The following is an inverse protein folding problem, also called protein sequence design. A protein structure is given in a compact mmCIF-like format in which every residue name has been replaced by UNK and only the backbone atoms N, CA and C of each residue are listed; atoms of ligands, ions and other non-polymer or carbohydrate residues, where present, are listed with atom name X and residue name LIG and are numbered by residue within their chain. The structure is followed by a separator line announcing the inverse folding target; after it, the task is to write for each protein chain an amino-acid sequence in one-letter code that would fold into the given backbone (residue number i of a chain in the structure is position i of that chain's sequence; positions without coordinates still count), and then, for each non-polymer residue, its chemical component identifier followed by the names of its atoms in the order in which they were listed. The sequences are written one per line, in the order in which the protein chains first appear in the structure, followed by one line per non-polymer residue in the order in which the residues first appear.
data_IF_380074753277
#
_entry.id   IF_380074753277
#
_cell.length_a   1.000
_cell.length_b   1.000
_cell.length_c   1.000
_cell.angle_alpha   90.00
_cell.angle_beta   90.00
_cell.angle_gamma   90.00
#
_symmetry.space_group_name_H-M   'P 1'
#
loop_
_entity.id
_entity.type
_entity.pdbx_description
1 polymer ?
#
# COMPACT_ATOMS: atom_id res chain seq x y z
N UNK A 1 7.67 5.82 8.55
CA UNK A 1 6.02 6.56 8.34
C UNK A 1 6.50 7.44 7.66
N UNK A 2 5.46 7.25 6.41
CA UNK A 2 5.58 8.20 5.40
C UNK A 2 4.41 9.53 5.96
N UNK A 3 5.05 10.84 5.48
CA UNK A 3 3.88 11.80 5.80
C UNK A 3 2.97 11.53 7.20
N UNK A 4 3.85 11.43 8.46
CA UNK A 4 3.29 11.13 9.57
C UNK A 4 2.18 10.17 9.88
N UNK A 5 1.08 9.66 9.00
CA UNK A 5 0.10 9.12 9.04
C UNK A 5 0.33 7.61 7.86
N UNK A 6 1.41 7.63 7.08
CA UNK A 6 1.11 6.62 6.00
C UNK A 6 2.12 5.46 6.74
N UNK A 7 2.10 4.48 6.57
CA UNK A 7 3.33 3.46 6.92
C UNK A 7 2.76 2.64 5.67
N UNK A 8 4.79 2.54 5.18
CA UNK A 8 4.90 1.85 3.68
C UNK A 8 6.21 0.84 4.36
N UNK A 9 5.60 -0.42 4.23
CA UNK A 9 6.60 -1.63 4.38
C UNK A 9 6.87 -2.78 3.46
N UNK A 10 7.90 -2.99 3.14
CA UNK A 10 7.64 -3.90 1.61
C UNK A 10 8.34 -5.71 2.64
N UNK A 11 8.33 -6.70 1.38
CA UNK A 11 8.52 -7.82 2.38
C UNK A 11 9.09 -8.74 0.81
N UNK A 12 10.08 -9.02 1.35
CA UNK A 12 10.94 -9.65 -0.17
C UNK A 12 10.99 -10.88 -0.20
N UNK A 13 11.77 -11.43 -0.72
CA UNK A 13 12.49 -13.16 -0.32
C UNK A 13 12.10 -13.85 0.30
N UNK A 14 10.60 -13.80 0.81
CA UNK A 14 9.41 -15.12 1.53
C UNK A 14 9.42 -16.04 0.78
N UNK A 15 9.56 -17.21 1.42
CA UNK A 15 8.70 -18.27 0.64
C UNK A 15 7.16 -18.01 1.39
N UNK A 16 6.20 -17.40 0.33
CA UNK A 16 4.65 -17.40 0.94
C UNK A 16 4.08 -17.88 -0.26
N UNK A 17 2.98 -18.91 0.72
CA UNK A 17 1.58 -19.33 -0.42
C UNK A 17 0.50 -18.52 -1.01
N UNK A 18 0.52 -17.35 -0.38
CA UNK A 18 -0.29 -16.24 -0.29
C UNK A 18 0.45 -15.04 -0.38
N UNK A 19 0.46 -14.47 -1.39
CA UNK A 19 1.08 -12.83 -0.97
C UNK A 19 -0.04 -12.12 -0.73
N UNK A 20 -1.36 -12.13 -0.78
CA UNK A 20 -2.39 -11.04 -0.37
C UNK A 20 -2.35 -11.13 0.54
N UNK A 21 -2.58 -12.60 1.13
CA UNK A 21 -3.17 -12.70 2.77
C UNK A 21 -2.30 -12.12 3.64
N UNK A 22 -0.77 -12.31 3.50
CA UNK A 22 0.18 -12.38 4.06
C UNK A 22 0.40 -10.56 4.10
N UNK A 23 0.67 -10.21 3.25
CA UNK A 23 0.32 -8.64 3.19
C UNK A 23 -0.89 -8.07 3.85
N UNK A 24 -2.17 -8.44 3.42
CA UNK A 24 -3.13 -8.24 4.15
C UNK A 24 -3.04 -8.07 6.08
N UNK A 25 -2.34 -9.15 6.49
CA UNK A 25 -2.24 -9.33 7.63
C UNK A 25 -1.23 -8.36 8.14
N UNK A 26 -0.19 -8.26 7.59
CA UNK A 26 0.81 -6.70 7.87
C UNK A 26 0.49 -5.66 8.15
N UNK A 27 -0.13 -5.52 6.84
CA UNK A 27 -0.89 -4.16 6.86
C UNK A 27 -1.64 -3.49 7.53
N UNK A 28 -2.77 -4.66 8.63
CA UNK A 28 -3.31 -4.75 9.21
C UNK A 28 -2.56 -4.22 10.92
N UNK A 29 -1.79 -5.24 10.77
CA UNK A 29 -1.05 -4.47 12.26
C UNK A 29 -0.08 -3.53 12.44
N UNK A 30 0.37 -2.76 10.90
CA UNK A 30 1.07 -1.36 11.22
C UNK A 30 -0.21 -0.57 11.58
N UNK A 31 -1.11 -0.83 11.54
CA UNK A 31 -2.25 0.07 11.91
C UNK A 31 -2.61 0.21 12.71
N UNK A 32 -1.72 -0.17 13.91
CA UNK A 32 -2.13 -0.44 15.62
C UNK A 32 -0.63 0.55 16.02
N UNK A 33 -0.32 0.99 15.54
CA UNK A 33 1.18 1.37 15.09
C UNK A 33 0.64 3.39 15.52
N UNK A 34 0.67 3.81 16.70
CA UNK A 34 0.88 5.21 17.02
C UNK A 34 -0.15 6.02 16.15
N UNK A 35 0.53 7.02 15.11
CA UNK A 35 -0.35 7.73 14.22
C UNK A 35 -0.81 7.35 13.04
N UNK A 36 -0.65 6.09 12.88
CA UNK A 36 -0.46 5.10 11.65
C UNK A 36 -2.39 5.50 11.28
N UNK A 37 -2.46 5.99 9.89
CA UNK A 37 -4.23 5.94 9.70
C UNK A 37 -3.99 5.16 8.24
N UNK A 38 -3.09 4.82 7.50
CA UNK A 38 -2.97 3.98 6.54
C UNK A 38 -1.75 3.21 6.22
N UNK A 39 -2.30 2.12 6.11
CA UNK A 39 -1.00 1.01 5.90
C UNK A 39 -0.64 0.72 4.03
N UNK A 40 0.54 0.02 3.79
CA UNK A 40 0.55 -0.48 2.45
C UNK A 40 1.78 -1.36 2.45
N UNK A 41 1.56 -2.56 2.44
CA UNK A 41 2.62 -3.44 2.11
C UNK A 41 2.68 -3.84 0.72
N UNK A 42 3.91 -3.95 0.41
CA UNK A 42 4.28 -4.05 -1.22
C UNK A 42 5.31 -5.56 -0.89
N UNK A 43 4.49 -6.28 -1.51
CA UNK A 43 5.16 -7.60 -1.27
C UNK A 43 5.40 -9.15 -2.44
N UNK A 44 6.66 -8.64 -3.02
CA UNK A 44 7.17 -9.36 -4.13
C UNK A 44 7.45 -10.80 -4.31
N UNK A 45 6.22 -11.37 -5.27
CA UNK A 45 5.92 -12.58 -5.47
C UNK A 45 6.01 -13.40 -7.33
N UNK A 46 6.63 -14.01 -7.53
CA UNK A 46 6.81 -14.57 -9.09
C UNK A 46 6.65 -13.11 -9.89
N UNK A 47 7.64 -12.44 -9.50
CA UNK A 47 7.81 -11.12 -10.86
C UNK A 47 6.76 -10.59 -10.77
N UNK A 48 5.88 -10.19 -9.76
CA UNK A 48 5.06 -9.21 -9.65
C UNK A 48 5.30 -8.69 -8.64
N UNK A 49 4.32 -7.47 -8.10
CA UNK A 49 4.62 -6.74 -6.66
C UNK A 49 2.94 -6.74 -6.37
N UNK A 50 2.74 -7.06 -5.16
CA UNK A 50 0.80 -6.64 -5.25
C UNK A 50 1.23 -5.78 -3.96
N UNK A 51 0.39 -5.11 -3.67
CA UNK A 51 0.26 -3.94 -3.04
C UNK A 51 -1.16 -4.23 -2.18
N UNK A 52 -0.65 -4.35 -0.59
CA UNK A 52 -1.80 -4.40 0.39
C UNK A 52 -2.17 -3.64 0.87
N UNK A 53 -3.61 -2.60 0.78
CA UNK A 53 -3.95 -1.24 1.77
C UNK A 53 -4.76 -1.30 2.35
N UNK A 54 -4.30 -0.83 3.75
CA UNK A 54 -5.27 -0.65 4.82
C UNK A 54 -5.62 0.51 5.63
N UNK A 55 -6.53 1.21 6.04
CA UNK A 55 -6.45 2.15 6.51
C UNK A 55 -7.73 2.51 7.46
N UNK A 56 -8.07 3.36 8.34
CA UNK A 56 -8.84 3.38 9.59
C UNK A 56 -9.55 4.88 9.38
N UNK A 57 -10.53 5.49 9.87
CA UNK A 57 -11.23 6.38 10.08
C UNK A 57 -11.60 7.31 8.23
N UNK A 58 -11.55 7.98 8.25
CA UNK A 58 -11.77 9.00 6.94
C UNK A 58 -10.81 8.53 6.03
N UNK A 59 -9.50 8.29 5.96
CA UNK A 59 -8.68 7.99 5.19
C UNK A 59 -9.39 6.62 4.28
N UNK A 60 -8.65 6.93 2.99
CA UNK A 60 -9.81 6.18 1.67
C UNK A 60 -8.51 5.73 1.02
N UNK A 61 -8.09 4.54 1.23
CA UNK A 61 -6.98 3.91 0.66
C UNK A 61 -7.34 3.66 -0.77
N UNK A 62 -8.79 3.35 -1.05
CA UNK A 62 -9.13 2.57 -2.44
C UNK A 62 -9.02 4.00 -3.62
N UNK A 63 -9.35 4.95 -2.99
CA UNK A 63 -8.76 6.00 -4.40
C UNK A 63 -7.21 6.64 -4.59
N UNK A 64 -6.34 6.08 -3.69
CA UNK A 64 -5.15 5.95 -4.05
C UNK A 64 -4.62 4.54 -4.45
N UNK A 65 -5.63 3.21 -4.61
CA UNK A 65 -5.20 2.17 -5.39
C UNK A 65 -5.76 2.37 -6.81
N UNK A 66 -6.96 3.28 -6.71
CA UNK A 66 -7.20 3.14 -8.06
C UNK A 66 -6.48 4.09 -9.23
N UNK A 67 -5.72 4.96 -8.61
CA UNK A 67 -4.39 5.85 -9.24
C UNK A 67 -3.44 4.93 -9.89
N UNK A 68 -3.12 3.97 -9.48
CA UNK A 68 -2.27 3.22 -9.56
C UNK A 68 -2.27 2.01 -9.94
N UNK A 69 -3.88 1.50 -10.71
CA UNK A 69 -4.32 0.63 -11.69
C UNK A 69 -4.97 -0.64 -10.74
N UNK A 70 -5.13 0.02 -8.73
CA UNK A 70 -5.57 -1.29 -8.36
C UNK A 70 -7.49 -0.82 -8.02
N UNK A 71 -7.84 -1.40 -7.01
CA UNK A 71 -9.35 -0.93 -6.76
C UNK A 71 -9.33 -1.78 -5.13
N UNK A 72 -10.60 -1.76 -5.02
CA UNK A 72 -11.37 -2.08 -3.50
C UNK A 72 -12.02 -1.41 -2.75
N UNK A 73 -12.05 -1.17 -1.67
CA UNK A 73 -13.03 -0.26 -0.75
C UNK A 73 -12.40 0.89 -0.01
N UNK A 74 -12.79 1.48 0.56
CA UNK A 74 -12.36 2.79 1.31
C UNK A 74 -11.19 2.39 2.56
N UNK A 75 -11.42 1.23 3.20
CA UNK A 75 -10.69 0.91 3.67
C UNK A 75 -9.55 -0.52 3.72
N UNK A 76 -10.24 -0.96 3.04
CA UNK A 76 -9.35 -2.18 2.36
C UNK A 76 -9.43 -1.94 0.96
N UNK A 77 -7.86 -2.19 0.17
CA UNK A 77 -7.78 -2.20 -1.22
C UNK A 77 -6.56 -2.82 -1.47
N UNK A 78 -6.02 -2.72 -2.82
CA UNK A 78 -4.44 -3.15 -3.54
C UNK A 78 -5.01 -3.01 -4.98
N UNK A 79 -3.30 -3.05 -5.08
CA UNK A 79 -2.75 -3.04 -6.48
C UNK A 79 -2.03 -4.01 -6.94
N UNK A 80 -1.29 -4.23 -8.15
CA UNK A 80 -0.64 -4.98 -8.51
C UNK A 80 0.97 -4.28 -9.44
N UNK A 81 1.86 -4.45 -9.53
CA UNK A 81 2.85 -3.64 -10.51
C UNK A 81 3.48 -4.76 -11.12
N UNK A 82 3.53 -4.58 -12.53
CA UNK A 82 3.98 -5.92 -13.17
C UNK A 82 5.30 -4.55 -13.98
N UNK A 83 6.03 -5.54 -14.67
CA UNK A 83 7.53 -5.14 -14.97
C UNK A 83 8.44 -3.67 -14.55
N UNK A 84 8.38 -4.19 -12.78
CA UNK A 84 9.01 -2.96 -12.25
C UNK A 84 9.82 -3.54 -11.10
N UNK A 85 10.80 -3.28 -10.30
CA UNK A 85 11.21 -3.35 -9.04
C UNK A 85 10.43 -2.78 -7.72
N UNK A 86 10.98 -3.41 -6.77
CA UNK A 86 10.43 -2.37 -5.42
C UNK A 86 10.52 -1.18 -5.59
N UNK A 87 11.98 -1.39 -5.18
CA UNK A 87 12.12 0.61 -4.99
C UNK A 87 11.28 1.33 -6.08
N UNK A 88 11.07 0.87 -7.48
CA UNK A 88 10.10 2.15 -8.56
C UNK A 88 8.62 1.69 -7.58
N UNK A 89 8.12 0.51 -7.30
CA UNK A 89 6.87 0.93 -6.75
C UNK A 89 6.85 1.51 -5.80
N UNK A 90 7.55 1.36 -4.80
CA UNK A 90 7.47 2.28 -3.93
C UNK A 90 7.35 3.77 -3.94
N UNK A 91 8.37 4.09 -4.98
CA UNK A 91 8.44 5.59 -5.47
C UNK A 91 7.49 6.24 -6.17
N UNK A 92 6.85 4.96 -6.90
CA UNK A 92 5.50 5.32 -7.73
C UNK A 92 4.18 5.69 -6.42
N UNK A 93 4.11 4.86 -5.30
CA UNK A 93 3.30 4.78 -4.77
C UNK A 93 3.30 6.32 -3.44
N UNK A 94 4.61 6.19 -3.35
CA UNK A 94 4.84 7.53 -2.47
C UNK A 94 4.37 9.04 -3.30
N UNK A 95 5.13 9.29 -4.90
CA UNK A 95 4.72 10.23 -5.45
C UNK A 95 3.25 10.32 -5.80
N UNK A 96 2.57 9.09 -5.85
CA UNK A 96 1.09 9.15 -5.57
C UNK A 96 0.26 9.76 -4.74
N UNK A 97 0.95 9.69 -3.46
CA UNK A 97 0.34 10.32 -2.23
C UNK A 97 0.54 11.47 -2.26
N UNK A 98 1.90 12.09 -2.19
CA UNK A 98 2.28 13.43 -2.56
C UNK A 98 1.46 14.37 -3.28
N UNK A 99 1.09 13.86 -4.69
CA UNK A 99 0.32 14.23 -5.49
C UNK A 99 -1.37 14.79 -5.23
N UNK A 100 -1.59 13.31 -4.48
CA UNK A 100 -3.25 13.82 -4.22
C UNK A 100 -3.14 14.42 -3.23
N UNK A 101 -2.26 14.34 -2.31
CA UNK A 101 -2.27 15.71 -1.15
C UNK A 101 -2.30 16.90 -1.51
N UNK A 102 -1.38 17.05 -2.57
CA UNK A 102 -1.41 18.30 -3.13
C UNK A 102 -2.50 18.59 -4.14
N UNK A 103 -3.26 17.65 -4.42
CA UNK A 103 -4.49 18.32 -4.95
C UNK A 103 -5.54 18.37 -4.25
N UNK A 104 -5.22 17.85 -3.22
CA UNK A 104 -6.54 18.01 -1.92
C UNK A 104 -7.63 16.82 -2.38
N UNK A 105 -7.19 15.36 -2.24
CA UNK A 105 -8.01 14.87 -2.80
C UNK A 105 -7.78 13.68 -1.54
N UNK A 106 -6.81 13.64 -0.54
CA UNK A 106 -6.38 12.84 0.50
C UNK A 106 -6.06 14.11 1.47
#
# INVERSE_FOLDING_TARGET
VYRDIYAIARSENMKIDSPTIVGAQAANELLDIGRVKASFVLTQYNGKIYVSARSIDEVNVQIIMERIGGGGHMNTAGAQFTHTDMDKAIDVLKQTIDVMIEEGDI
#
